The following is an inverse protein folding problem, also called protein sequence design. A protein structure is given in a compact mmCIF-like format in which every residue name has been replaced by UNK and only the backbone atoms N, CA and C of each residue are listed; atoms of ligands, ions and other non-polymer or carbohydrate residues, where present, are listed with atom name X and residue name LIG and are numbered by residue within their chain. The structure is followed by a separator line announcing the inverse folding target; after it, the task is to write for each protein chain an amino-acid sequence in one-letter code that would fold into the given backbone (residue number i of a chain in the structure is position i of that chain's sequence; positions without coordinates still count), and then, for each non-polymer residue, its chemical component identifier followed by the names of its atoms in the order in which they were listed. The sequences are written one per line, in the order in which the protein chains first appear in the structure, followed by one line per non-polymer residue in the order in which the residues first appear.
data_IF_762232889197
#
_entry.id   IF_762232889197
#
_cell.length_a   1.000
_cell.length_b   1.000
_cell.length_c   1.000
_cell.angle_alpha   90.00
_cell.angle_beta   90.00
_cell.angle_gamma   90.00
#
_symmetry.space_group_name_H-M   'P 1'
#
loop_
_entity.id
_entity.type
_entity.pdbx_description
1 polymer ?
#
# COMPACT_ATOMS: atom_id res chain seq x y z
N UNK A 1 30.61 8.01 0.52
CA UNK A 1 29.30 8.03 0.38
C UNK A 1 29.09 8.39 -0.91
N UNK A 2 28.15 8.00 -1.69
CA UNK A 2 28.34 8.13 -3.50
C UNK A 2 27.63 10.04 -3.71
N UNK A 3 28.01 10.47 -3.85
CA UNK A 3 28.00 12.33 -4.05
C UNK A 3 26.82 12.66 -4.61
N UNK A 4 25.95 11.55 -5.09
CA UNK A 4 24.67 11.82 -6.17
C UNK A 4 23.56 10.98 -5.24
N UNK A 5 23.29 10.87 -4.20
CA UNK A 5 21.76 10.60 -3.62
C UNK A 5 20.58 12.03 -3.90
N UNK A 6 19.76 11.55 -4.60
CA UNK A 6 18.75 12.00 -4.39
C UNK A 6 17.31 12.06 -3.29
N UNK A 7 16.90 12.58 -2.67
CA UNK A 7 15.86 12.27 -1.83
C UNK A 7 14.48 11.56 -2.54
N UNK A 8 14.15 10.37 -1.81
CA UNK A 8 12.95 9.87 -2.35
C UNK A 8 11.89 11.01 -2.80
N UNK A 9 11.73 12.27 -1.96
CA UNK A 9 10.96 12.46 -2.09
C UNK A 9 10.43 13.14 -3.19
N UNK A 10 11.54 13.64 -3.82
CA UNK A 10 11.24 14.14 -5.15
C UNK A 10 10.55 13.69 -6.10
N UNK A 11 10.61 12.46 -6.04
CA UNK A 11 10.13 11.29 -7.15
C UNK A 11 8.56 10.99 -6.57
N UNK A 12 7.93 11.07 -5.37
CA UNK A 12 7.21 10.44 -5.04
C UNK A 12 6.17 11.47 -4.25
N UNK A 13 4.62 11.10 -4.35
CA UNK A 13 3.73 12.06 -3.77
C UNK A 13 2.84 11.47 -2.82
N UNK A 14 2.29 11.82 -2.05
CA UNK A 14 0.86 11.31 -1.24
C UNK A 14 0.15 10.77 -2.15
N UNK A 15 -0.49 9.66 -2.28
CA UNK A 15 -2.03 9.63 -2.76
C UNK A 15 -3.29 9.80 -1.87
N UNK A 16 -3.66 10.98 -2.09
CA UNK A 16 -5.39 11.09 -1.91
C UNK A 16 -6.41 10.34 -2.20
N UNK A 17 -7.20 9.60 -1.04
CA UNK A 17 -8.57 8.98 -2.00
C UNK A 17 -8.85 7.57 -0.86
N UNK A 18 -10.29 7.34 -0.38
CA UNK A 18 -10.72 6.68 0.31
C UNK A 18 -12.12 6.06 -0.04
N UNK A 19 -12.45 4.90 0.34
CA UNK A 19 -13.46 4.25 -0.25
C UNK A 19 -14.89 5.03 0.46
N UNK A 20 -14.91 5.90 0.43
CA UNK A 20 -16.34 7.03 0.95
C UNK A 20 -17.43 6.78 0.34
N UNK A 21 -17.22 5.97 -0.64
CA UNK A 21 -19.02 5.76 -1.29
C UNK A 21 -19.09 4.54 -0.65
N UNK A 22 -18.06 3.86 -0.33
CA UNK A 22 -18.30 2.42 -0.33
C UNK A 22 -18.71 1.55 -1.26
N UNK A 23 -18.11 1.64 -2.13
CA UNK A 23 -17.35 0.58 -3.42
C UNK A 23 -17.76 -0.49 -2.96
N UNK A 24 -18.13 -1.57 -3.70
CA UNK A 24 -17.94 -3.36 -3.35
C UNK A 24 -16.52 -3.66 -3.99
N UNK A 25 -15.23 -3.26 -3.49
CA UNK A 25 -13.57 -3.30 -3.63
C UNK A 25 -13.07 -4.79 -2.89
N UNK A 26 -12.00 -5.16 -3.47
CA UNK A 26 -11.49 -6.24 -2.89
C UNK A 26 -10.68 -5.96 -1.57
N UNK A 27 -10.77 -5.93 -0.55
CA UNK A 27 -9.46 -5.71 0.57
C UNK A 27 -8.28 -6.40 0.24
N UNK A 28 -7.37 -5.85 -0.18
CA UNK A 28 -6.02 -6.03 -0.28
C UNK A 28 -4.98 -5.79 0.85
N UNK A 29 -4.12 -6.46 1.22
CA UNK A 29 -2.99 -6.74 2.30
C UNK A 29 -1.67 -6.10 0.90
N UNK A 30 -0.49 -6.32 2.02
CA UNK A 30 1.06 -6.23 1.62
C UNK A 30 1.33 -7.33 1.81
N UNK A 31 2.36 -8.08 0.71
CA UNK A 31 3.29 -9.15 1.10
C UNK A 31 5.01 -8.94 0.97
N UNK A 32 5.60 -9.49 1.86
CA UNK A 32 7.26 -9.22 1.66
C UNK A 32 7.87 -9.13 0.86
N UNK A 33 7.20 -10.13 -0.45
CA UNK A 33 7.13 -10.97 -1.81
C UNK A 33 6.87 -9.34 -2.96
N UNK A 34 6.63 -8.20 -2.14
CA UNK A 34 6.22 -7.00 -2.90
C UNK A 34 5.23 -7.03 -3.80
N UNK A 35 3.99 -7.90 -3.44
CA UNK A 35 2.72 -7.71 -4.14
C UNK A 35 1.81 -7.68 -3.23
N UNK A 36 0.56 -7.14 -3.78
CA UNK A 36 -0.80 -6.98 -3.38
C UNK A 36 -1.65 -8.78 -3.68
N UNK A 37 -2.12 -8.48 -1.78
CA UNK A 37 -2.68 -10.06 -2.12
C UNK A 37 -4.11 -9.83 -1.23
N UNK A 38 -4.95 -11.03 -1.60
CA UNK A 38 -5.96 -10.67 -0.43
C UNK A 38 -6.14 -10.68 0.80
N UNK A 39 -6.57 -9.78 1.50
CA UNK A 39 -6.59 -9.69 2.86
C UNK A 39 -7.32 -10.72 3.57
N UNK A 40 -6.80 -11.57 4.32
CA UNK A 40 -7.46 -12.43 5.58
C UNK A 40 -8.12 -11.69 6.65
N UNK A 41 -7.93 -10.21 7.02
CA UNK A 41 -8.69 -9.89 7.74
C UNK A 41 -9.85 -9.83 7.70
N UNK A 42 -10.51 -10.35 9.21
CA UNK A 42 -11.80 -10.16 9.52
C UNK A 42 -12.47 -8.86 9.24
N UNK A 43 -13.70 -8.72 8.57
CA UNK A 43 -14.33 -7.11 7.86
C UNK A 43 -15.66 -7.17 8.39
N UNK A 44 -16.05 -8.32 8.97
CA UNK A 44 -17.27 -7.87 9.86
C UNK A 44 -17.10 -6.87 11.17
N UNK A 45 -17.55 -5.70 11.03
CA UNK A 45 -18.20 -4.44 11.51
C UNK A 45 -16.81 -3.62 11.30
N UNK A 46 -15.92 -3.73 10.30
CA UNK A 46 -15.36 -3.16 9.80
C UNK A 46 -16.12 -1.80 8.90
N UNK A 47 -15.42 -0.52 9.36
CA UNK A 47 -15.84 0.51 8.32
C UNK A 47 -14.91 0.98 7.00
N UNK A 48 -15.44 0.09 5.91
CA UNK A 48 -14.63 0.09 4.97
C UNK A 48 -14.15 1.26 4.10
N UNK A 49 -14.91 2.80 4.44
CA UNK A 49 -14.54 4.23 3.90
C UNK A 49 -13.61 4.70 4.80
N UNK A 50 -12.84 4.11 5.51
CA UNK A 50 -11.84 4.25 5.93
C UNK A 50 -10.30 4.06 5.45
N UNK A 51 -10.49 3.11 4.37
CA UNK A 51 -9.68 2.66 3.55
C UNK A 51 -9.28 3.50 2.30
N UNK A 52 -8.31 2.98 2.04
CA UNK A 52 -7.66 4.03 0.94
C UNK A 52 -7.89 2.92 -0.41
N UNK A 53 -8.55 3.78 -1.27
CA UNK A 53 -8.56 3.21 -2.96
C UNK A 53 -7.00 3.40 -3.55
N UNK A 54 -6.60 2.00 -3.94
CA UNK A 54 -5.29 2.04 -4.75
C UNK A 54 -5.71 1.87 -6.32
N UNK A 55 -5.05 2.72 -7.18
CA UNK A 55 -4.98 2.86 -8.75
C UNK A 55 -4.06 2.33 -9.73
N UNK A 56 -4.45 1.87 -10.42
CA UNK A 56 -2.63 1.65 -11.44
C UNK A 56 -1.72 2.52 -11.22
N UNK A 57 -0.36 1.67 -11.37
CA UNK A 57 0.89 2.64 -11.28
C UNK A 57 0.43 3.19 -9.47
N UNK A 58 0.07 3.29 -8.69
CA UNK A 58 0.25 3.56 -7.21
C UNK A 58 0.72 2.22 -6.36
N UNK A 59 1.34 2.58 -5.37
CA UNK A 59 2.15 1.93 -4.65
C UNK A 59 1.76 1.99 -3.22
N UNK A 60 2.01 0.90 -2.43
CA UNK A 60 1.41 1.09 -0.92
C UNK A 60 2.83 0.22 -0.08
N UNK A 61 3.28 1.43 0.96
CA UNK A 61 4.05 0.49 1.88
C UNK A 61 3.71 0.26 2.73
N UNK A 62 4.80 -0.63 3.78
CA UNK A 62 4.54 -0.75 5.63
C UNK A 62 5.79 -0.01 6.36
N UNK A 63 5.44 0.88 6.69
CA UNK A 63 6.56 1.78 7.77
C UNK A 63 7.59 0.76 8.97
N UNK A 64 6.30 -0.36 8.95
CA UNK A 64 7.43 -1.24 10.04
C UNK A 64 8.13 -2.32 9.46
N UNK A 65 9.23 -2.13 9.67
CA UNK A 65 10.41 -3.67 9.16
C UNK A 65 10.52 -4.67 10.38
N UNK A 66 10.21 -4.57 11.75
CA UNK A 66 10.80 -5.15 12.53
C UNK A 66 10.69 -6.58 12.70
N UNK A 67 9.54 -7.18 12.06
CA UNK A 67 9.02 -8.21 11.99
C UNK A 67 8.58 -8.66 10.50
N UNK A 68 9.61 -8.13 9.04
CA UNK A 68 9.58 -8.58 7.89
C UNK A 68 11.20 -8.77 7.15
N UNK A 69 11.94 -9.24 8.23
CA UNK A 69 13.04 -9.91 8.30
C UNK A 69 13.92 -8.51 7.50
N UNK A 70 13.96 -7.61 8.23
CA UNK A 70 14.78 -6.06 7.72
C UNK A 70 14.50 -5.79 6.25
N UNK A 71 13.05 -6.57 5.37
CA UNK A 71 12.71 -5.80 4.43
C UNK A 71 10.98 -4.68 4.80
N UNK A 72 11.48 -3.84 3.49
CA UNK A 72 10.26 -2.38 3.71
C UNK A 72 9.15 -3.73 2.41
N UNK A 73 7.91 -3.48 3.39
CA UNK A 73 6.88 -4.48 2.53
C UNK A 73 6.22 -3.20 1.73
N UNK A 74 6.10 -3.32 0.58
CA UNK A 74 5.54 -2.04 -0.45
C UNK A 74 5.48 -3.08 -1.82
N UNK A 75 4.07 -2.88 -2.18
CA UNK A 75 4.06 -3.36 -3.91
C UNK A 75 3.06 -1.88 -4.35
N UNK A 76 3.37 -2.45 -6.04
CA UNK A 76 3.01 -1.86 -7.39
C UNK A 76 1.94 -2.26 -7.49
N UNK A 77 0.59 -1.19 -7.55
CA UNK A 77 -0.45 -1.92 -8.39
C UNK A 77 -0.10 -1.92 -10.29
N UNK A 78 -0.18 -2.80 -10.51
CA UNK A 78 0.49 -3.28 -12.25
C UNK A 78 -1.10 -3.78 -13.04
N UNK A 79 -2.10 -3.94 -12.16
CA UNK A 79 -3.00 -4.81 -12.93
C UNK A 79 -4.05 -3.57 -13.23
N UNK A 80 -4.72 -3.58 -14.18
CA UNK A 80 -5.94 -2.76 -15.22
C UNK A 80 -7.12 -3.36 -14.00
#
# INVERSE_FOLDING_TARGET
MSQNYKPLGNYTQPVSGRNSDLEDLPLVGLSIQKKFVPSIAHTIGTDMSTYRIIERNQFAYGPVTSRNGEKITLALQTRK
#
